data_IF_073707415089
#
_entry.id   IF_073707415089
#
_cell.length_a   1.000
_cell.length_b   1.000
_cell.length_c   1.000
_cell.angle_alpha   90.00
_cell.angle_beta   90.00
_cell.angle_gamma   90.00
#
_symmetry.space_group_name_H-M   'P 1'
#
loop_
_entity.id
_entity.type
_entity.pdbx_description
1 polymer ?
#
# COMPACT_ATOMS: atom_id res chain seq x y z
N UNK A 1 -12.89 7.05 4.65
CA UNK A 1 -13.26 5.34 5.12
C UNK A 1 -12.15 4.64 4.61
N UNK A 2 -12.30 3.60 5.68
CA UNK A 2 -11.22 2.46 5.38
C UNK A 2 -11.89 1.05 5.42
N UNK A 3 -11.19 0.36 4.30
CA UNK A 3 -12.28 -0.72 3.62
C UNK A 3 -11.00 -1.93 4.38
N UNK A 4 -11.43 -3.09 5.14
CA UNK A 4 -10.19 -4.26 4.81
C UNK A 4 -11.03 -5.52 4.89
N UNK A 5 -10.63 -6.70 4.32
CA UNK A 5 -10.92 -8.12 4.04
C UNK A 5 -11.92 -8.49 5.09
N UNK A 6 -12.96 -8.04 5.40
CA UNK A 6 -14.00 -8.02 6.32
C UNK A 6 -14.94 -7.71 5.26
N UNK A 7 -14.80 -6.79 4.59
CA UNK A 7 -15.73 -6.62 3.72
C UNK A 7 -15.65 -6.46 2.30
N UNK A 8 -17.41 -6.91 1.62
CA UNK A 8 -17.30 -7.38 0.16
C UNK A 8 -16.56 -6.26 -0.62
N UNK A 9 -15.98 -6.18 -1.63
CA UNK A 9 -15.51 -5.07 -2.53
C UNK A 9 -17.14 -4.31 -3.07
N UNK A 10 -17.33 -5.43 -3.96
CA UNK A 10 -18.96 -5.54 -4.74
C UNK A 10 -19.85 -4.37 -3.73
N UNK A 11 -19.25 -4.64 -2.47
CA UNK A 11 -20.91 -3.69 -1.97
C UNK A 11 -20.03 -2.12 -1.04
N UNK A 12 -18.58 -1.79 -2.28
CA UNK A 12 -18.43 -0.37 -1.62
C UNK A 12 -18.65 0.89 -2.48
N UNK A 13 -19.37 1.34 -1.64
CA UNK A 13 -19.24 2.79 -2.56
C UNK A 13 -18.32 3.71 -2.83
N UNK A 14 -17.68 3.94 -3.25
CA UNK A 14 -16.18 5.42 -3.35
C UNK A 14 -16.89 6.65 -3.87
N UNK A 15 -17.13 7.42 -2.70
CA UNK A 15 -17.20 8.74 -2.84
C UNK A 15 -16.33 9.85 -3.13
N UNK A 16 -14.96 9.14 -3.00
CA UNK A 16 -13.85 9.94 -3.34
C UNK A 16 -12.84 9.07 -3.50
N UNK A 17 -11.31 9.79 -4.43
CA UNK A 17 -10.87 8.82 -4.66
C UNK A 17 -10.10 7.92 -3.82
N UNK A 18 -9.49 6.68 -4.22
CA UNK A 18 -8.74 6.07 -3.23
C UNK A 18 -7.85 4.61 -3.19
N UNK A 19 -7.05 4.95 -1.99
CA UNK A 19 -5.58 4.62 -2.06
C UNK A 19 -5.60 3.03 -1.40
N UNK A 20 -5.00 2.21 -2.27
CA UNK A 20 -4.15 1.03 -1.61
C UNK A 20 -3.03 1.16 -0.53
N UNK A 21 -2.89 0.57 0.25
CA UNK A 21 -1.83 0.59 1.53
C UNK A 21 -1.45 -0.51 0.99
N UNK A 22 -0.46 -0.74 0.66
CA UNK A 22 0.76 -1.65 0.04
C UNK A 22 2.34 -1.62 0.84
N UNK A 23 2.73 -2.67 0.69
CA UNK A 23 4.18 -2.68 1.70
C UNK A 23 4.12 -3.53 2.77
N UNK A 24 5.30 -3.17 4.08
CA UNK A 24 5.39 -4.00 5.25
C UNK A 24 4.48 -3.80 5.89
N UNK A 25 4.13 -5.26 6.65
CA UNK A 25 3.73 -5.41 7.61
C UNK A 25 3.96 -5.45 8.77
N UNK A 26 3.26 -4.71 9.90
CA UNK A 26 4.17 -4.22 11.09
C UNK A 26 2.88 -4.70 12.05
N UNK A 27 2.52 -6.00 12.36
CA UNK A 27 2.10 -6.45 12.80
C UNK A 27 2.17 -6.55 14.54
N UNK A 28 1.49 -5.79 15.43
CA UNK A 28 1.80 -6.09 16.82
C UNK A 28 2.92 -4.92 16.64
N UNK A 29 3.07 -3.83 16.18
CA UNK A 29 3.86 -2.72 16.42
C UNK A 29 2.56 -1.42 16.57
N UNK A 30 2.84 -0.88 18.14
CA UNK A 30 2.19 0.32 18.55
C UNK A 30 1.75 1.54 17.52
N UNK A 31 3.23 1.70 16.98
CA UNK A 31 3.35 3.15 15.96
C UNK A 31 3.52 2.18 14.43
N UNK A 32 2.81 1.31 14.08
CA UNK A 32 2.76 1.17 12.59
C UNK A 32 2.85 2.46 11.64
N UNK A 33 3.06 2.14 10.41
CA UNK A 33 3.28 3.75 9.21
C UNK A 33 1.81 2.89 8.59
N UNK A 34 0.83 2.29 9.13
CA UNK A 34 -0.66 2.31 8.12
C UNK A 34 -1.67 3.33 9.07
N UNK A 35 -1.25 2.64 10.49
CA UNK A 35 -2.16 3.54 11.24
C UNK A 35 -1.82 5.58 10.82
N UNK A 36 -0.90 5.77 10.99
CA UNK A 36 -0.12 6.84 10.40
C UNK A 36 -0.93 7.48 9.05
N UNK A 37 -1.01 6.59 8.08
CA UNK A 37 -1.72 6.61 6.92
C UNK A 37 -2.81 6.86 6.90
N UNK A 38 -3.66 5.98 7.61
CA UNK A 38 -5.13 5.88 7.64
C UNK A 38 -5.14 7.62 8.42
N UNK A 39 -4.89 7.53 9.51
CA UNK A 39 -5.33 8.77 10.65
C UNK A 39 -5.04 10.16 9.50
N UNK A 40 -4.53 10.09 9.00
CA UNK A 40 -3.64 11.75 7.91
C UNK A 40 -4.64 11.26 6.75
N UNK A 41 -5.45 10.36 6.40
CA UNK A 41 -5.24 10.22 4.72
C UNK A 41 -6.85 10.07 4.38
N UNK A 42 -7.18 9.42 6.09
CA UNK A 42 -9.00 8.94 5.46
C UNK A 42 -9.80 10.11 5.33
N UNK A 43 -9.84 11.40 5.98
CA UNK A 43 -10.33 12.70 5.71
C UNK A 43 -10.34 12.85 4.20
N UNK A 44 -9.04 12.74 3.25
CA UNK A 44 -9.52 13.20 1.81
C UNK A 44 -9.56 11.74 0.81
N UNK A 45 -9.33 10.60 1.55
CA UNK A 45 -9.43 9.47 0.53
C UNK A 45 -10.53 8.25 1.07
N UNK A 46 -10.49 7.32 0.27
CA UNK A 46 -10.98 6.10 0.16
C UNK A 46 -9.80 5.58 0.32
N UNK A 47 -9.51 4.37 2.02
CA UNK A 47 -8.59 4.16 2.29
C UNK A 47 -8.56 2.07 2.15
N UNK A 48 -7.91 1.27 1.17
CA UNK A 48 -8.17 0.21 1.10
C UNK A 48 -6.55 -0.53 2.14
N UNK A 49 -7.10 -0.86 3.58
CA UNK A 49 -5.87 -1.57 4.55
C UNK A 49 -5.74 -2.90 4.47
N UNK A 50 -4.57 -3.32 3.71
CA UNK A 50 -4.83 -4.95 4.11
C UNK A 50 -4.46 -5.67 5.02
N UNK A 51 -4.24 -4.49 6.29
CA UNK A 51 -4.09 -5.45 7.36
C UNK A 51 -5.44 -6.15 7.98
N UNK A 52 -5.03 -7.37 8.35
CA UNK A 52 -5.62 -8.55 9.65
C UNK A 52 -4.62 -8.96 10.76
N UNK A 53 -5.70 -7.95 11.80
CA UNK A 53 -5.01 -8.67 13.07
C UNK A 53 -5.24 -10.32 13.28
N UNK A 54 -5.84 -10.88 12.60
CA UNK A 54 -5.63 -12.43 13.24
C UNK A 54 -5.01 -13.49 11.92
N UNK A 55 -4.46 -12.91 10.77
CA UNK A 55 -3.87 -12.97 10.29
C UNK A 55 -3.19 -14.81 9.91
N UNK A 56 -2.34 -14.81 11.14
CA UNK A 56 -1.98 -16.28 11.47
C UNK A 56 -2.95 -17.28 12.02
N UNK A 57 -4.10 -16.82 12.32
CA UNK A 57 -5.41 -17.77 12.99
C UNK A 57 -6.41 -18.08 11.24
N UNK A 58 -6.08 -17.16 10.72
CA UNK A 58 -6.98 -17.44 9.43
C UNK A 58 -6.77 -18.99 9.38
N UNK A 59 -7.89 -19.86 8.36
CA UNK A 59 -7.62 -21.03 7.52
C UNK A 59 -7.32 -21.06 5.96
N UNK A 60 -7.23 -22.17 5.32
CA UNK A 60 -7.07 -21.98 3.94
C UNK A 60 -7.67 -21.17 3.11
N UNK A 61 -9.23 -21.77 3.62
CA UNK A 61 -10.13 -21.18 3.08
C UNK A 61 -10.49 -19.35 3.12
N UNK A 62 -10.28 -19.20 4.66
CA UNK A 62 -10.01 -17.85 4.77
C UNK A 62 -8.74 -16.74 4.28
N UNK A 63 -7.84 -17.67 4.52
CA UNK A 63 -6.68 -17.03 3.76
C UNK A 63 -6.92 -17.11 2.27
N UNK A 64 -7.17 -17.72 1.49
CA UNK A 64 -7.80 -17.23 0.06
C UNK A 64 -8.66 -16.19 -0.45
N UNK A 65 -9.86 -16.11 0.85
CA UNK A 65 -10.44 -14.95 0.55
C UNK A 65 -9.75 -13.65 0.96
N UNK A 66 -9.44 -13.62 1.77
CA UNK A 66 -7.93 -12.58 2.46
C UNK A 66 -7.42 -12.02 0.76
N UNK A 67 -5.99 -12.81 0.68
CA UNK A 67 -5.44 -13.07 -1.11
C UNK A 67 -6.57 -12.01 -1.88
N UNK A 68 -7.64 -12.50 -2.12
CA UNK A 68 -8.38 -12.35 -3.18
C UNK A 68 -9.13 -11.02 -3.13
N UNK A 69 -9.25 -10.64 -2.01
CA UNK A 69 -9.50 -9.63 -1.46
C UNK A 69 -8.39 -8.73 -1.67
N UNK A 70 -7.18 -8.91 -0.79
CA UNK A 70 -5.79 -7.80 -1.33
C UNK A 70 -6.04 -7.53 -3.16
N UNK A 71 -5.69 -8.72 -3.77
CA UNK A 71 -5.60 -8.84 -5.36
C UNK A 71 -7.00 -7.85 -5.44
N UNK A 72 -7.99 -8.03 -5.62
CA UNK A 72 -9.23 -7.35 -6.06
C UNK A 72 -8.90 -5.68 -5.76
N UNK A 73 -8.82 -5.41 -4.46
CA UNK A 73 -8.99 -3.79 -4.25
C UNK A 73 -7.37 -3.48 -4.40
N UNK A 74 -6.32 -4.12 -4.49
CA UNK A 74 -4.89 -3.21 -5.24
C UNK A 74 -5.62 -2.98 -6.49
N UNK A 75 -6.18 -4.40 -7.71
CA UNK A 75 -6.43 -3.56 -8.72
C UNK A 75 -7.61 -2.66 -9.02
N UNK A 76 -8.57 -2.41 -8.12
CA UNK A 76 -9.76 -1.20 -8.10
C UNK A 76 -9.34 -0.38 -7.96
N UNK A 77 -7.92 0.29 -7.04
CA UNK A 77 -7.74 1.57 -6.23
C UNK A 77 -7.40 2.41 -7.64
N UNK A 78 -7.18 3.86 -6.86
CA UNK A 78 -6.97 4.56 -8.06
C UNK A 78 -5.64 5.40 -7.72
N UNK A 79 -5.13 5.04 -6.74
CA UNK A 79 -4.01 5.55 -6.34
C UNK A 79 -3.16 3.90 -5.53
N UNK A 80 -2.01 3.47 -5.26
CA UNK A 80 -1.09 2.55 -4.83
C UNK A 80 -0.25 3.22 -3.91
N UNK A 81 -0.28 3.22 -2.49
CA UNK A 81 0.96 3.97 -2.13
C UNK A 81 1.86 2.74 -1.11
N UNK A 82 2.92 1.97 -1.81
CA UNK A 82 3.74 1.31 -1.58
C UNK A 82 4.58 1.96 -0.01
N UNK A 83 4.76 1.35 0.92
CA UNK A 83 6.01 1.66 1.88
C UNK A 83 6.99 0.36 2.62
N UNK A 84 7.86 0.37 2.15
CA UNK A 84 8.91 -0.99 3.07
C UNK A 84 9.54 -0.24 3.75
N UNK A 85 9.48 -0.80 5.16
CA UNK A 85 10.14 -0.62 6.22
C UNK A 85 12.07 -0.86 6.16
N UNK A 86 12.59 -0.54 6.44
CA UNK A 86 14.05 -0.87 6.72
C UNK A 86 13.98 -2.13 7.00
N UNK A 87 14.01 -2.83 7.53
CA UNK A 87 14.16 -4.18 8.43
C UNK A 87 13.48 -5.42 7.70
N UNK A 88 12.37 -4.68 7.26
CA UNK A 88 11.40 -5.68 6.18
C UNK A 88 11.96 -6.97 5.05
N UNK A 89 11.40 -7.35 4.81
CA UNK A 89 11.28 -8.64 3.58
C UNK A 89 10.78 -8.05 2.62
N UNK A 90 9.31 -8.19 2.71
CA UNK A 90 8.30 -7.46 2.20
C UNK A 90 8.40 -8.33 0.72
N UNK A 91 8.61 -9.34 0.54
CA UNK A 91 8.52 -10.32 -0.74
C UNK A 91 7.37 -10.16 -1.46
N UNK A 92 5.64 -10.12 -0.77
CA UNK A 92 4.56 -9.85 -1.58
C UNK A 92 4.74 -8.70 -2.33
N UNK A 93 5.08 -7.50 -1.23
CA UNK A 93 4.92 -5.75 -2.16
C UNK A 93 5.86 -5.83 -3.01
N UNK A 94 7.12 -6.81 -3.21
CA UNK A 94 7.95 -6.33 -4.17
C UNK A 94 7.22 -7.05 -5.43
N UNK A 95 6.34 -8.02 -5.40
CA UNK A 95 6.15 -8.71 -6.32
C UNK A 95 5.15 -7.85 -7.17
N UNK A 96 4.20 -7.21 -6.59
CA UNK A 96 2.75 -6.11 -6.47
C UNK A 96 3.57 -5.17 -6.79
N UNK A 97 4.47 -4.27 -6.74
CA UNK A 97 5.25 -3.32 -6.99
C UNK A 97 5.65 -3.57 -8.51
N UNK A 98 6.39 -4.81 -8.99
CA UNK A 98 6.65 -5.31 -10.12
C UNK A 98 5.33 -5.54 -11.12
N UNK A 99 4.43 -5.88 -10.62
CA UNK A 99 3.01 -6.04 -11.40
C UNK A 99 2.45 -4.44 -11.24
N UNK A 100 2.68 -3.57 -11.05
CA UNK A 100 2.05 -1.91 -11.28
C UNK A 100 2.76 -0.95 -11.51
N UNK A 101 4.41 -1.34 -11.39
CA UNK A 101 5.11 -0.11 -11.53
C UNK A 101 4.85 0.55 -12.98
N UNK A 102 4.29 0.65 -13.97
CA UNK A 102 3.85 0.92 -15.59
C UNK A 102 2.59 1.33 -15.17
N UNK A 103 1.92 1.04 -14.13
CA UNK A 103 0.51 1.55 -14.15
C UNK A 103 0.04 3.14 -14.07
N UNK A 104 1.30 4.15 -13.55
CA UNK A 104 1.11 5.59 -13.69
C UNK A 104 0.36 5.65 -12.12
N UNK A 105 -0.19 4.91 -11.09
CA UNK A 105 -1.03 4.91 -10.20
C UNK A 105 -0.17 5.00 -9.28
N UNK A 106 1.71 4.75 -9.03
CA UNK A 106 2.11 4.55 -7.87
C UNK A 106 2.50 5.59 -6.77
N UNK A 107 3.15 5.56 -5.82
CA UNK A 107 3.94 6.15 -5.43
C UNK A 107 5.03 5.34 -4.39
N UNK A 108 6.09 5.29 -4.11
CA UNK A 108 7.03 4.60 -3.50
C UNK A 108 7.41 5.30 -2.36
N UNK A 109 7.50 4.60 -1.30
CA UNK A 109 8.47 4.82 -0.02
C UNK A 109 9.31 4.09 0.33
N UNK A 110 10.71 4.14 -0.09
CA UNK A 110 11.68 3.16 0.20
C UNK A 110 12.93 3.64 1.04
N UNK A 111 13.00 3.49 1.87
CA UNK A 111 14.51 3.88 2.79
C UNK A 111 15.60 3.28 2.76
N UNK A 112 16.80 4.01 2.60
CA UNK A 112 17.87 3.23 2.18
C UNK A 112 18.41 1.84 2.48
N UNK A 113 17.71 1.88 4.33
CA UNK A 113 18.44 0.65 4.87
C UNK A 113 17.59 -0.79 4.18
N UNK A 114 16.23 -0.17 3.74
CA UNK A 114 15.90 -1.67 2.44
C UNK A 114 16.91 -2.55 2.18
N UNK A 115 16.51 -3.52 1.84
CA UNK A 115 18.10 -4.51 1.39
C UNK A 115 17.73 -4.63 0.22
N UNK A 116 16.64 -4.13 -0.47
CA UNK A 116 16.07 -3.75 -1.90
C UNK A 116 16.19 -2.48 -2.88
N UNK A 117 16.82 -1.57 -1.92
CA UNK A 117 16.83 -0.10 -1.71
C UNK A 117 16.94 0.42 -3.14
N UNK A 118 18.08 -0.26 -3.56
CA UNK A 118 18.83 -0.28 -4.81
C UNK A 118 18.47 -0.04 -6.18
N UNK A 119 17.46 -1.81 -5.89
CA UNK A 119 16.97 -2.40 -6.77
C UNK A 119 15.47 -1.52 -7.40
N UNK A 120 15.23 -1.21 -6.35
CA UNK A 120 13.20 -0.26 -6.17
C UNK A 120 13.91 1.06 -6.86
N UNK A 121 14.75 1.47 -6.48
CA UNK A 121 15.44 3.44 -7.07
C UNK A 121 15.78 3.13 -8.14
N UNK A 122 16.20 2.06 -9.15
CA UNK A 122 16.38 2.00 -10.23
C UNK A 122 15.37 1.41 -10.80
N UNK A 123 14.17 0.78 -10.42
CA UNK A 123 12.95 0.43 -11.12
C UNK A 123 12.10 1.82 -10.93
N UNK A 124 12.20 2.36 -10.15
CA UNK A 124 11.50 4.15 -9.78
C UNK A 124 11.87 5.29 -11.19
N UNK A 125 13.10 4.78 -11.07
CA UNK A 125 14.03 5.83 -11.77
C UNK A 125 13.74 5.51 -13.30
N UNK A 126 13.87 4.32 -13.92
CA UNK A 126 12.97 3.60 -15.41
C UNK A 126 12.26 4.20 -15.39
N UNK A 127 11.08 4.03 -14.66
CA UNK A 127 9.41 3.62 -14.86
C UNK A 127 9.06 5.22 -14.42
N UNK A 128 9.83 6.37 -14.42
CA UNK A 128 9.86 7.55 -13.68
C UNK A 128 8.49 7.53 -12.48
N UNK A 129 8.43 6.47 -11.41
CA UNK A 129 7.49 6.63 -10.29
C UNK A 129 8.35 7.59 -9.33
N UNK A 130 7.09 7.86 -8.85
CA UNK A 130 7.45 9.11 -7.79
C UNK A 130 8.27 8.23 -6.16
N UNK A 131 9.29 8.39 -5.80
CA UNK A 131 10.65 7.67 -4.79
C UNK A 131 10.79 8.52 -3.65
N UNK A 132 10.29 8.24 -2.19
CA UNK A 132 10.51 9.05 -1.51
C UNK A 132 11.51 8.34 -0.17
N UNK A 133 11.97 8.82 0.78
CA UNK A 133 13.09 7.68 1.89
C UNK A 133 11.88 7.42 3.08
N UNK A 134 11.31 8.36 3.40
CA UNK A 134 10.05 8.51 4.86
C UNK A 134 8.44 8.65 3.85
N UNK A 135 7.84 8.27 5.17
CA UNK A 135 6.60 8.16 4.77
C UNK A 135 5.81 9.23 5.00
N UNK A 136 6.57 10.29 6.39
CA UNK A 136 6.24 11.29 6.42
C UNK A 136 6.38 12.60 5.47
N UNK A 137 6.87 12.08 4.26
CA UNK A 137 7.78 13.16 3.42
C UNK A 137 6.09 12.77 2.65
N UNK A 138 5.42 11.81 2.44
CA UNK A 138 4.31 11.41 1.74
C UNK A 138 3.06 12.01 2.12
N UNK A 139 3.01 11.83 3.92
CA UNK A 139 1.27 11.61 4.22
C UNK A 139 0.88 13.32 3.92
N UNK A 140 1.51 14.17 4.51
CA UNK A 140 1.37 15.56 4.05
C UNK A 140 1.14 16.32 2.80
N UNK A 141 1.23 15.68 1.48
CA UNK A 141 1.02 15.85 0.36
C UNK A 141 -0.21 15.50 -0.35
N UNK A 142 -0.82 15.68 -1.59
CA UNK A 142 -1.54 15.05 -2.33
C UNK A 142 -1.22 14.03 -3.08
N UNK A 143 -1.55 13.02 -2.69
CA UNK A 143 -0.74 11.74 -3.34
C UNK A 143 -1.49 11.75 -4.87
N UNK A 144 -2.36 12.04 -4.89
CA UNK A 144 -2.66 12.44 -7.23
C UNK A 144 -1.85 13.24 -7.50
N UNK A 145 -1.68 14.44 -6.95
CA UNK A 145 -0.44 15.31 -7.54
C UNK A 145 0.55 14.95 -7.72
N UNK A 146 1.60 13.53 -6.42
CA UNK A 146 2.76 13.61 -6.68
C UNK A 146 2.65 12.04 -8.49
N UNK A 147 1.56 11.44 -8.70
CA UNK A 147 1.51 10.81 -9.51
C UNK A 147 1.16 11.51 -11.30
N UNK A 148 0.18 11.97 -11.12
CA UNK A 148 -0.17 13.37 -12.48
C UNK A 148 0.41 14.06 -12.78
N UNK A 149 2.01 13.69 -13.72
CA UNK A 149 2.68 14.88 -14.61
C UNK A 149 2.37 15.46 -15.07
#
# INVERSE_FOLDING_TARGET
MVFTSNIELSTIKLEKPSIFLAGSMAIGDRMNWRMCAINTLEKRYHLFDPTNVNHAGLDDSEMSKHIKWEWEALKHSDAILFNFNAESKSPISLLELGMYIRSEKIVVVCPKEFYQSHYIETLCSEEQVPLFQSIEEVLNRDIFQLINK
#
